data_IF_570386367191
#
_entry.id   IF_570386367191
#
_cell.length_a   1.000
_cell.length_b   1.000
_cell.length_c   1.000
_cell.angle_alpha   90.00
_cell.angle_beta   90.00
_cell.angle_gamma   90.00
#
_symmetry.space_group_name_H-M   'P 1'
#
loop_
_entity.id
_entity.type
_entity.pdbx_description
1 polymer ?
#
# COMPACT_ATOMS: atom_id res chain seq x y z
N UNK A 1 28.26 -2.81 -1.99
CA UNK A 1 27.60 -3.52 -3.61
C UNK A 1 26.21 -4.56 -3.26
N UNK A 2 26.68 -5.11 -2.75
CA UNK A 2 25.76 -6.45 -2.35
C UNK A 2 24.02 -5.95 -2.39
N UNK A 3 23.77 -5.26 -0.75
CA UNK A 3 22.11 -4.85 -0.96
C UNK A 3 21.54 -4.16 -2.57
N UNK A 4 22.28 -3.28 -3.38
CA UNK A 4 21.66 -2.76 -4.21
C UNK A 4 21.35 -4.16 -5.28
N UNK A 5 22.53 -5.02 -5.54
CA UNK A 5 22.09 -5.95 -6.30
C UNK A 5 21.08 -7.10 -5.65
N UNK A 6 20.81 -7.10 -4.33
CA UNK A 6 20.41 -8.08 -3.85
C UNK A 6 18.68 -7.32 -4.00
N UNK A 7 18.77 -6.23 -3.40
CA UNK A 7 17.48 -5.13 -4.36
C UNK A 7 17.05 -5.29 -5.41
N UNK A 8 17.54 -5.15 -6.44
CA UNK A 8 17.47 -5.20 -7.65
C UNK A 8 17.00 -6.82 -8.42
N UNK A 9 17.47 -7.34 -7.54
CA UNK A 9 17.38 -8.98 -8.15
C UNK A 9 15.68 -9.11 -7.53
N UNK A 10 15.39 -8.35 -6.45
CA UNK A 10 13.88 -8.64 -5.87
C UNK A 10 12.91 -8.40 -6.88
N UNK A 11 12.99 -6.97 -6.72
CA UNK A 11 12.70 -6.03 -8.50
C UNK A 11 12.77 -6.57 -9.75
N UNK A 12 13.51 -7.46 -10.24
CA UNK A 12 13.38 -8.27 -11.36
C UNK A 12 12.00 -9.58 -11.18
N UNK A 13 11.96 -10.36 -9.75
CA UNK A 13 11.02 -10.83 -9.58
C UNK A 13 9.72 -10.53 -9.47
N UNK A 14 9.35 -9.39 -9.29
CA UNK A 14 8.42 -8.56 -8.73
C UNK A 14 7.88 -8.35 -10.49
N UNK A 15 9.05 -7.28 -11.12
CA UNK A 15 8.16 -6.97 -12.72
C UNK A 15 7.96 -8.17 -13.58
N UNK A 16 8.89 -9.24 -13.24
CA UNK A 16 8.33 -10.50 -13.95
C UNK A 16 7.04 -11.37 -13.18
N UNK A 17 6.19 -10.71 -12.52
CA UNK A 17 5.16 -11.35 -11.79
C UNK A 17 5.03 -12.13 -11.19
N UNK A 18 6.55 -13.15 -10.36
CA UNK A 18 6.88 -14.24 -9.98
C UNK A 18 6.66 -14.04 -8.58
N UNK A 19 6.54 -13.28 -7.63
CA UNK A 19 6.06 -12.97 -6.56
C UNK A 19 5.17 -11.94 -6.51
N UNK A 20 4.27 -12.02 -5.07
CA UNK A 20 3.28 -10.96 -5.05
C UNK A 20 3.89 -10.36 -4.32
N UNK A 21 3.89 -8.66 -4.49
CA UNK A 21 4.38 -7.77 -3.03
C UNK A 21 3.11 -7.99 -1.65
N UNK A 22 4.54 -7.52 -0.80
CA UNK A 22 3.59 -8.46 0.62
C UNK A 22 4.01 -7.40 1.83
N UNK A 23 3.70 -7.06 2.74
CA UNK A 23 4.19 -6.12 3.68
C UNK A 23 5.45 -6.20 4.30
N UNK A 24 5.66 -7.95 4.57
CA UNK A 24 7.37 -8.16 4.78
C UNK A 24 8.42 -7.79 3.88
N UNK A 25 7.90 -8.13 2.60
CA UNK A 25 8.57 -7.78 1.34
C UNK A 25 9.09 -6.10 1.32
N UNK A 26 7.70 -5.56 1.52
CA UNK A 26 8.21 -3.79 1.50
C UNK A 26 8.90 -3.34 2.68
N UNK A 27 9.11 -4.42 3.83
CA UNK A 27 10.19 -3.83 4.92
C UNK A 27 11.14 -4.04 4.73
N UNK A 28 11.50 -4.91 4.34
CA UNK A 28 12.75 -5.49 3.83
C UNK A 28 13.76 -4.09 2.69
N UNK A 29 12.93 -4.04 2.14
CA UNK A 29 13.20 -2.80 0.50
C UNK A 29 12.90 -1.66 1.20
N UNK A 30 12.60 -0.88 2.31
CA UNK A 30 12.09 0.14 2.63
C UNK A 30 14.09 -0.14 3.98
N UNK A 31 14.35 -1.23 4.90
CA UNK A 31 15.77 -1.10 4.82
C UNK A 31 16.48 -1.33 4.47
N UNK A 32 16.11 -1.91 3.02
CA UNK A 32 17.47 -1.80 1.91
C UNK A 32 17.85 -0.40 1.71
N UNK A 33 16.94 0.28 0.91
CA UNK A 33 16.88 1.81 1.03
C UNK A 33 17.51 2.86 2.19
N UNK A 34 17.10 2.26 3.46
CA UNK A 34 17.61 3.05 4.50
C UNK A 34 19.44 2.76 4.44
N UNK A 35 19.77 1.37 4.15
CA UNK A 35 21.34 1.48 4.52
C UNK A 35 21.85 2.37 2.93
N UNK A 36 21.28 1.52 1.60
CA UNK A 36 21.65 2.38 0.54
C UNK A 36 21.92 3.86 0.86
N UNK A 37 21.10 4.47 1.56
CA UNK A 37 20.95 5.95 1.87
C UNK A 37 22.02 6.23 2.66
N UNK A 38 22.58 5.32 3.80
CA UNK A 38 23.13 6.00 4.80
C UNK A 38 24.83 5.35 4.20
N UNK A 39 24.92 4.31 3.58
CA UNK A 39 26.05 4.31 2.78
C UNK A 39 26.63 5.36 1.71
N UNK A 40 25.61 5.71 1.21
CA UNK A 40 25.67 6.79 0.62
C UNK A 40 26.17 8.06 1.09
N UNK A 41 25.65 8.59 2.05
CA UNK A 41 26.21 9.54 3.15
C UNK A 41 27.46 9.49 3.69
N UNK A 42 27.92 8.25 4.12
CA UNK A 42 29.19 8.16 4.39
C UNK A 42 30.24 8.28 3.03
N UNK A 43 30.07 7.94 2.03
CA UNK A 43 30.60 8.54 0.76
C UNK A 43 30.71 9.78 0.32
N UNK A 44 29.52 10.92 0.87
CA UNK A 44 29.67 11.92 0.59
C UNK A 44 30.33 12.64 1.60
N UNK A 45 30.61 12.27 3.04
CA UNK A 45 31.63 12.66 4.12
C UNK A 45 32.99 12.12 3.82
N UNK A 46 33.15 10.91 3.07
CA UNK A 46 34.63 10.61 2.60
C UNK A 46 35.12 9.85 3.96
N UNK A 47 33.93 9.18 4.58
CA UNK A 47 34.00 8.00 5.98
C UNK A 47 34.13 6.40 5.04
N UNK A 48 35.14 5.50 5.52
CA UNK A 48 34.51 4.09 5.44
C UNK A 48 33.02 3.98 5.34
N UNK A 49 33.34 2.97 4.55
CA UNK A 49 31.79 2.73 4.25
C UNK A 49 31.10 1.01 4.80
N UNK A 50 30.27 1.12 6.28
CA UNK A 50 29.99 -0.49 7.04
C UNK A 50 29.19 -1.08 5.97
N UNK A 51 29.41 -2.21 5.58
CA UNK A 51 28.76 -3.56 5.36
C UNK A 51 27.24 -3.49 5.67
N UNK A 52 26.67 -3.69 4.94
CA UNK A 52 25.30 -4.20 5.61
C UNK A 52 24.99 -5.39 6.40
N UNK A 53 23.92 -5.28 7.20
CA UNK A 53 23.18 -6.15 8.16
C UNK A 53 22.89 -7.62 6.84
N UNK A 54 24.11 -8.43 8.04
CA UNK A 54 23.75 -10.13 6.86
C UNK A 54 22.53 -10.78 6.70
N UNK A 55 21.35 -10.13 8.25
CA UNK A 55 20.01 -10.36 7.87
C UNK A 55 19.14 -10.17 6.61
N UNK A 56 19.77 -8.87 6.82
CA UNK A 56 18.66 -8.32 5.55
C UNK A 56 19.76 -8.60 4.07
N UNK A 57 20.91 -8.84 4.07
CA UNK A 57 21.15 -9.45 2.82
C UNK A 57 20.64 -11.28 2.39
N UNK A 58 20.03 -11.57 3.52
CA UNK A 58 19.88 -13.07 3.32
C UNK A 58 18.46 -13.28 3.16
N UNK A 59 17.34 -12.16 4.05
CA UNK A 59 16.75 -12.20 3.42
C UNK A 59 16.03 -11.31 2.38
N UNK A 60 16.74 -10.34 1.40
CA UNK A 60 16.72 -9.88 0.12
C UNK A 60 17.08 -11.13 -1.28
N UNK A 61 18.32 -12.23 -0.21
CA UNK A 61 18.60 -13.01 -1.76
C UNK A 61 17.31 -14.39 -1.35
N UNK A 62 16.59 -14.46 -0.54
CA UNK A 62 14.89 -15.03 -0.06
C UNK A 62 13.89 -14.66 -0.82
N UNK A 63 13.83 -13.05 -1.10
CA UNK A 63 12.83 -12.41 -1.35
C UNK A 63 12.94 -12.47 -3.12
N UNK A 64 14.46 -12.41 -3.48
CA UNK A 64 14.19 -12.32 -5.35
C UNK A 64 14.33 -13.87 -5.78
N UNK A 65 13.71 -15.00 -5.46
CA UNK A 65 13.19 -15.82 -5.83
C UNK A 65 11.85 -16.00 -6.23
N UNK A 66 11.25 -16.84 -6.94
CA UNK A 66 9.73 -16.79 -7.08
C UNK A 66 9.13 -17.40 -5.96
N UNK A 67 8.11 -16.87 -6.04
CA UNK A 67 7.04 -17.10 -4.89
C UNK A 67 6.88 -18.96 -4.56
N UNK A 68 6.81 -19.82 -3.31
CA UNK A 68 6.73 -21.03 -3.77
C UNK A 68 5.35 -21.38 -3.06
N UNK A 69 4.45 -21.89 -3.40
CA UNK A 69 3.30 -22.58 -2.88
C UNK A 69 3.22 -21.99 -1.40
N UNK A 70 4.07 -22.58 -0.54
CA UNK A 70 3.77 -22.34 0.91
C UNK A 70 3.97 -20.86 1.27
N UNK A 71 4.54 -19.81 0.75
CA UNK A 71 4.63 -18.71 1.03
C UNK A 71 2.97 -18.24 0.56
N UNK A 72 2.52 -18.68 -0.39
CA UNK A 72 1.15 -18.36 -0.96
C UNK A 72 0.30 -18.52 -0.15
N UNK A 73 -0.36 -19.62 0.44
CA UNK A 73 -0.37 -20.45 1.41
C UNK A 73 -0.73 -18.96 3.00
N UNK A 74 0.42 -18.94 3.21
CA UNK A 74 0.74 -18.42 4.55
C UNK A 74 0.10 -17.09 4.15
N UNK A 75 0.61 -16.17 3.31
CA UNK A 75 -0.38 -15.21 2.95
C UNK A 75 -1.36 -14.92 3.13
N UNK A 76 -2.35 -15.89 2.09
CA UNK A 76 -3.78 -15.72 2.31
C UNK A 76 -4.53 -15.98 3.55
N UNK A 77 -3.74 -16.38 4.29
CA UNK A 77 -4.84 -16.67 5.79
C UNK A 77 -4.80 -15.66 6.53
N UNK A 78 -4.21 -14.09 6.36
CA UNK A 78 -3.84 -12.66 6.66
C UNK A 78 -4.70 -11.52 5.67
N UNK A 79 -6.00 -12.08 5.76
CA UNK A 79 -7.28 -11.45 5.77
C UNK A 79 -8.88 -11.70 4.88
N UNK A 80 -9.64 -10.82 5.26
CA UNK A 80 -9.97 -9.83 6.67
C UNK A 80 -11.06 -10.62 7.67
N UNK A 81 -11.01 -10.11 8.59
CA UNK A 81 -11.58 -10.21 9.91
C UNK A 81 -12.64 -9.07 9.11
N UNK A 82 -13.67 -9.85 9.08
CA UNK A 82 -15.34 -9.58 8.36
C UNK A 82 -15.84 -8.82 9.55
N UNK A 83 -15.50 -7.20 9.42
CA UNK A 83 -16.43 -6.30 10.59
C UNK A 83 -17.59 -6.82 10.51
N UNK A 84 -18.45 -7.34 11.24
CA UNK A 84 -19.91 -7.50 11.07
C UNK A 84 -20.92 -6.74 10.64
N UNK A 85 -21.15 -6.06 9.64
CA UNK A 85 -22.46 -4.71 9.38
C UNK A 85 -23.00 -4.74 10.64
N UNK A 86 -22.91 -3.80 10.92
CA UNK A 86 -24.03 -2.90 12.33
C UNK A 86 -25.45 -3.77 11.54
N UNK A 87 -26.03 -4.80 11.99
CA UNK A 87 -28.12 -4.43 11.82
C UNK A 87 -28.64 -3.48 12.71
N UNK A 88 -28.38 -2.41 11.86
CA UNK A 88 -29.54 -1.18 11.87
C UNK A 88 -31.01 -2.22 11.66
N UNK A 89 -31.87 -1.46 12.89
CA UNK A 89 -33.37 -2.43 12.22
C UNK A 89 -33.62 -1.65 12.15
N UNK A 90 -34.51 -1.85 10.87
CA UNK A 90 -35.43 -1.43 10.04
C UNK A 90 -36.42 -0.42 10.68
N UNK A 91 -36.49 1.10 10.53
CA UNK A 91 -37.69 1.29 11.73
C UNK A 91 -38.42 1.44 10.71
N UNK A 92 -39.93 1.02 11.39
CA UNK A 92 -41.51 0.09 10.59
C UNK A 92 -41.93 2.04 10.83
N UNK A 93 -41.67 2.34 9.91
CA UNK A 93 -42.90 3.66 9.06
C UNK A 93 -44.05 3.10 9.06
N UNK A 94 -45.12 3.08 9.95
CA UNK A 94 -46.38 2.95 9.64
C UNK A 94 -46.86 3.88 8.42
N UNK A 95 -47.46 3.02 7.17
CA UNK A 95 -48.18 4.13 5.80
C UNK A 95 -49.35 4.61 6.85
N UNK A 96 -49.45 6.11 6.35
CA UNK A 96 -50.64 6.48 5.64
C UNK A 96 -50.38 7.70 4.31
N UNK A 97 -51.18 6.87 3.01
CA UNK A 97 -51.64 7.23 1.95
C UNK A 97 -50.62 8.60 1.20
N UNK A 98 -50.92 8.10 -0.07
CA UNK A 98 -50.50 8.99 -0.99
C UNK A 98 -51.49 10.16 -1.55
N UNK A 99 -51.49 11.04 -2.78
CA UNK A 99 -50.04 11.57 -3.09
C UNK A 99 -49.98 13.10 -3.63
N UNK A 100 -48.86 13.61 -3.85
CA UNK A 100 -48.29 14.99 -4.93
C UNK A 100 -46.99 14.65 -5.50
N UNK A 101 -46.14 15.95 -6.11
CA UNK A 101 -45.86 15.51 -7.07
C UNK A 101 -44.50 16.66 -7.45
N UNK A 102 -43.43 16.59 -7.84
CA UNK A 102 -42.00 16.58 -8.03
C UNK A 102 -41.13 17.75 -7.16
N UNK A 103 -40.30 17.44 -6.51
CA UNK A 103 -39.40 18.55 -6.43
C UNK A 103 -38.34 18.22 -7.07
N UNK A 104 -37.31 18.69 -7.64
CA UNK A 104 -36.54 19.03 -8.63
C UNK A 104 -34.93 18.77 -7.63
N UNK A 105 -34.55 17.68 -8.20
CA UNK A 105 -32.81 17.15 -7.72
C UNK A 105 -32.21 18.93 -8.36
N UNK A 106 -31.58 19.22 -8.09
CA UNK A 106 -30.58 20.57 -8.24
C UNK A 106 -29.19 20.11 -8.58
N UNK A 107 -28.99 19.74 -9.83
CA UNK A 107 -26.98 19.31 -10.30
C UNK A 107 -26.57 20.32 -9.46
N UNK A 108 -25.11 19.98 -8.83
CA UNK A 108 -24.48 19.89 -8.22
C UNK A 108 -23.12 20.88 -9.48
N UNK A 109 -24.01 20.91 -10.54
CA UNK A 109 -23.12 22.05 -11.67
C UNK A 109 -23.32 23.51 -11.69
N UNK A 110 -23.97 24.30 -10.88
CA UNK A 110 -24.01 25.43 -10.66
C UNK A 110 -23.54 26.28 -9.72
N UNK A 111 -21.99 26.39 -9.15
CA UNK A 111 -21.49 27.20 -8.69
C UNK A 111 -21.05 28.17 -9.45
N UNK A 112 -21.41 29.34 -8.89
CA UNK A 112 -21.50 30.80 -9.20
C UNK A 112 -20.04 31.32 -9.29
N UNK A 113 -19.75 32.07 -10.15
CA UNK A 113 -18.30 32.66 -10.56
C UNK A 113 -17.93 33.30 -8.92
N UNK A 114 -18.59 34.26 -8.12
CA UNK A 114 -18.49 34.98 -7.36
C UNK A 114 -18.13 33.99 -6.28
N UNK A 115 -18.75 32.48 -6.31
CA UNK A 115 -18.50 32.40 -5.17
C UNK A 115 -16.98 30.96 -5.23
N UNK A 116 -16.56 31.29 -6.37
CA UNK A 116 -15.08 30.58 -6.55
C UNK A 116 -14.09 31.53 -6.04
N UNK A 117 -14.37 32.90 -6.35
CA UNK A 117 -13.23 33.95 -6.08
C UNK A 117 -13.48 34.26 -4.65
N UNK A 118 -13.88 33.48 -3.60
CA UNK A 118 -13.81 33.91 -2.22
C UNK A 118 -12.82 32.66 -1.55
N UNK A 119 -12.46 31.17 -2.56
CA UNK A 119 -12.24 30.17 -1.62
C UNK A 119 -10.31 30.14 -2.32
N UNK A 120 -9.35 31.42 -3.26
CA UNK A 120 -8.58 31.55 -3.30
C UNK A 120 -7.77 32.69 -2.49
#
# INVERSE_FOLDING_TARGET
VDTCHGAENVFDVLRNGQRTVTQNLMDTMLKALDTVNTQFQAVQDREPLEAADPELLEELHRLCKPESEDEVAATVVEEPVATPEPIIPEPIIEEPAAPSAPSSVGSVDEITQDEFEKLL
#
